data_IF_114949932491
#
_entry.id   IF_114949932491
#
_cell.length_a   1.000
_cell.length_b   1.000
_cell.length_c   1.000
_cell.angle_alpha   90.00
_cell.angle_beta   90.00
_cell.angle_gamma   90.00
#
_symmetry.space_group_name_H-M   'P 1'
#
loop_
_entity.id
_entity.type
_entity.pdbx_description
1 polymer ?
#
# COMPACT_ATOMS: atom_id res chain seq x y z
N UNK A 1 -33.85 -23.92 12.84
CA UNK A 1 -34.54 -23.28 11.75
C UNK A 1 -33.61 -24.21 10.54
N UNK A 2 -34.25 -24.47 9.47
CA UNK A 2 -33.37 -24.68 8.71
C UNK A 2 -32.02 -23.73 8.20
N UNK A 3 -30.96 -23.06 7.31
CA UNK A 3 -30.60 -22.36 6.97
C UNK A 3 -31.16 -22.13 5.99
N UNK A 4 -31.54 -22.25 4.99
CA UNK A 4 -32.66 -22.18 3.55
C UNK A 4 -34.09 -20.92 4.31
N UNK A 5 -34.53 -21.61 4.96
CA UNK A 5 -35.22 -20.84 5.62
C UNK A 5 -35.04 -19.95 6.55
N UNK A 6 -34.40 -19.55 6.99
CA UNK A 6 -33.71 -18.10 7.65
C UNK A 6 -33.09 -17.56 6.25
N UNK A 7 -32.85 -17.57 5.27
CA UNK A 7 -32.21 -17.32 3.64
C UNK A 7 -33.89 -16.45 3.13
N UNK A 8 -34.94 -17.26 3.35
CA UNK A 8 -35.95 -16.83 2.50
C UNK A 8 -36.83 -15.79 3.66
N UNK A 9 -36.51 -16.13 4.75
CA UNK A 9 -36.90 -14.70 5.95
C UNK A 9 -36.14 -13.58 5.45
N UNK A 10 -35.13 -13.34 5.34
CA UNK A 10 -34.20 -12.61 4.80
C UNK A 10 -34.13 -11.80 3.74
N UNK A 11 -34.41 -12.77 3.12
CA UNK A 11 -34.60 -12.54 1.75
C UNK A 11 -36.25 -11.78 1.78
N UNK A 12 -37.19 -12.37 1.95
CA UNK A 12 -39.12 -11.95 1.99
C UNK A 12 -38.71 -10.33 3.28
N UNK A 13 -37.47 -10.32 4.09
CA UNK A 13 -37.72 -9.04 4.84
C UNK A 13 -37.12 -7.40 3.49
N UNK A 14 -36.14 -8.04 3.24
CA UNK A 14 -35.09 -7.54 2.23
C UNK A 14 -36.38 -6.50 1.19
N UNK A 15 -37.10 -7.40 0.61
CA UNK A 15 -38.09 -7.29 -0.49
C UNK A 15 -39.18 -6.12 0.29
N UNK A 16 -39.37 -6.28 1.53
CA UNK A 16 -40.54 -5.59 1.91
C UNK A 16 -39.72 -3.95 2.30
N UNK A 17 -38.84 -3.91 2.31
CA UNK A 17 -38.42 -2.77 2.92
C UNK A 17 -38.43 -1.74 1.46
N UNK A 18 -37.95 -0.30 1.32
CA UNK A 18 -37.80 0.43 0.55
C UNK A 18 -36.51 0.06 -0.13
N UNK A 19 -35.88 0.21 -1.49
CA UNK A 19 -34.62 0.07 -1.86
C UNK A 19 -33.57 1.13 -1.37
N UNK A 20 -32.63 0.48 -1.04
CA UNK A 20 -31.48 1.86 -0.62
C UNK A 20 -31.24 2.78 -1.22
N UNK A 21 -30.89 4.04 -0.09
CA UNK A 21 -30.46 4.89 -1.05
C UNK A 21 -29.41 4.97 -1.89
N UNK A 22 -29.25 5.61 -2.68
CA UNK A 22 -28.19 5.66 -3.80
C UNK A 22 -26.70 5.48 -2.95
N UNK A 23 -26.43 6.29 -2.18
CA UNK A 23 -25.51 6.45 -1.73
C UNK A 23 -25.17 5.05 -0.89
N UNK A 24 -26.28 4.43 -0.20
CA UNK A 24 -25.70 3.35 0.34
C UNK A 24 -25.80 2.10 -0.50
N UNK A 25 -26.51 1.88 -1.48
CA UNK A 25 -26.74 1.37 -2.75
C UNK A 25 -25.00 0.87 -3.03
N UNK A 26 -24.68 1.95 -3.41
CA UNK A 26 -22.73 2.58 -4.00
C UNK A 26 -22.03 1.64 -2.68
N UNK A 27 -22.16 1.88 -1.53
CA UNK A 27 -21.57 1.52 -0.38
C UNK A 27 -21.01 0.18 -0.50
N UNK A 28 -22.74 -0.43 -0.18
CA UNK A 28 -22.92 -1.88 -0.27
C UNK A 28 -21.95 -2.84 -1.52
N UNK A 29 -22.60 -2.28 -2.93
CA UNK A 29 -21.80 -2.89 -3.96
C UNK A 29 -20.35 -2.73 -3.94
N UNK A 30 -19.77 -1.62 -3.58
CA UNK A 30 -18.05 -1.34 -3.40
C UNK A 30 -17.67 -2.63 -1.94
N UNK A 31 -18.61 -2.64 -1.39
CA UNK A 31 -18.06 -3.74 -0.17
C UNK A 31 -18.51 -5.22 -0.57
N UNK A 32 -19.09 -5.24 -1.54
CA UNK A 32 -19.26 -6.91 -1.87
C UNK A 32 -18.36 -6.86 -2.75
N UNK A 33 -18.06 -5.95 -3.79
CA UNK A 33 -17.02 -6.23 -5.26
C UNK A 33 -15.46 -6.29 -4.18
N UNK A 34 -15.48 -5.75 -3.10
CA UNK A 34 -13.79 -5.63 -2.79
C UNK A 34 -13.73 -6.93 -2.03
N UNK A 35 -15.19 -7.13 -1.23
CA UNK A 35 -15.05 -8.67 -0.76
C UNK A 35 -15.37 -10.20 -1.47
N UNK A 36 -15.37 -9.75 -2.22
CA UNK A 36 -15.97 -11.14 -3.28
C UNK A 36 -14.34 -11.22 -4.27
N UNK A 37 -13.63 -9.97 -4.64
CA UNK A 37 -12.27 -10.06 -5.12
C UNK A 37 -11.76 -10.34 -4.22
N UNK A 38 -11.17 -9.71 -3.41
CA UNK A 38 -9.98 -10.35 -2.01
C UNK A 38 -10.62 -11.62 -1.74
N UNK A 39 -11.34 -12.67 -1.07
CA UNK A 39 -11.13 -13.86 -0.68
C UNK A 39 -11.39 -14.59 -1.76
N UNK A 40 -12.04 -14.53 -2.70
CA UNK A 40 -12.06 -15.35 -4.05
C UNK A 40 -10.75 -15.79 -4.23
N UNK A 41 -9.64 -14.92 -5.03
CA UNK A 41 -8.27 -14.60 -4.96
C UNK A 41 -7.50 -15.40 -3.60
N UNK A 42 -7.48 -14.97 -2.23
CA UNK A 42 -7.22 -15.05 -1.47
C UNK A 42 -7.27 -17.06 -0.98
N UNK A 43 -8.40 -17.52 -1.87
CA UNK A 43 -8.80 -19.08 -1.81
C UNK A 43 -7.58 -19.58 -2.56
N UNK A 44 -7.19 -19.15 -3.33
CA UNK A 44 -6.39 -19.40 -4.28
C UNK A 44 -4.67 -19.29 -4.38
N UNK A 45 -4.77 -18.71 -3.00
CA UNK A 45 -3.03 -18.26 -2.55
C UNK A 45 -2.29 -16.69 -2.86
N UNK A 46 -3.49 -15.77 -3.38
CA UNK A 46 -3.36 -14.45 -3.89
C UNK A 46 -2.82 -13.67 -2.70
N UNK A 47 -1.54 -13.15 -2.18
CA UNK A 47 -1.20 -12.24 -1.39
C UNK A 47 -1.57 -10.77 -0.97
N UNK A 48 -1.83 -10.17 -1.64
CA UNK A 48 -2.50 -8.87 -1.68
C UNK A 48 -3.52 -8.45 -0.77
N UNK A 49 -3.06 -7.85 0.46
CA UNK A 49 -3.71 -7.46 2.16
C UNK A 49 -5.04 -6.85 0.88
N UNK A 50 -5.85 -6.99 2.40
CA UNK A 50 -7.41 -6.45 1.96
C UNK A 50 -7.20 -4.70 1.50
N UNK A 51 -6.51 -3.95 1.83
CA UNK A 51 -6.06 -2.72 1.77
C UNK A 51 -5.17 -2.56 0.44
N UNK A 52 -4.69 -3.10 -0.21
CA UNK A 52 -3.75 -3.53 -1.06
C UNK A 52 -4.71 -3.91 -2.80
N UNK A 53 -5.86 -4.86 -2.23
CA UNK A 53 -6.72 -4.98 -3.21
C UNK A 53 -7.88 -4.06 -3.25
N UNK A 54 -8.22 -2.70 -1.86
CA UNK A 54 -9.07 -1.76 -2.11
C UNK A 54 -8.08 -0.50 -3.38
N UNK A 55 -7.05 -0.19 -2.94
CA UNK A 55 -6.07 0.01 -3.55
C UNK A 55 -6.43 0.13 -5.32
N UNK A 56 -5.85 -1.28 -5.38
CA UNK A 56 -5.86 -1.73 -6.92
C UNK A 56 -6.95 -1.63 -7.22
N UNK A 57 -8.02 -1.68 -6.57
CA UNK A 57 -9.78 -1.68 -7.65
C UNK A 57 -10.37 -0.86 -7.68
N UNK A 58 -9.93 0.28 -6.65
CA UNK A 58 -10.67 1.90 -6.30
C UNK A 58 -9.93 2.68 -7.16
N UNK A 59 -8.83 2.82 -6.77
CA UNK A 59 -7.73 4.03 -7.01
C UNK A 59 -6.99 3.46 -8.20
N UNK A 60 -6.84 2.36 -8.83
CA UNK A 60 -6.32 1.78 -10.15
C UNK A 60 -4.68 1.87 -9.86
N UNK A 61 -3.77 2.16 -8.57
CA UNK A 61 -2.75 1.97 -7.97
C UNK A 61 -2.32 1.05 -7.41
N UNK A 62 -1.15 1.01 -7.02
CA UNK A 62 -0.22 -0.66 -6.32
C UNK A 62 0.77 -0.32 -5.36
N UNK A 63 0.94 -0.70 -4.48
CA UNK A 63 2.18 -0.29 -3.11
C UNK A 63 2.22 -1.95 -2.45
N UNK A 64 3.57 -2.20 -2.52
CA UNK A 64 4.34 -3.30 -1.79
C UNK A 64 4.79 -4.34 -3.13
N UNK A 65 5.68 -5.46 -2.65
CA UNK A 65 6.08 -6.36 -3.53
C UNK A 65 6.17 -7.58 -4.05
N UNK A 66 4.33 -7.62 -4.08
CA UNK A 66 4.02 -8.58 -4.82
C UNK A 66 4.01 -8.74 -6.60
N UNK A 67 3.87 -10.07 -6.96
CA UNK A 67 3.87 -10.52 -8.41
C UNK A 67 3.20 -9.31 -9.09
N UNK A 68 3.60 -9.03 -10.60
CA UNK A 68 2.45 -8.93 -11.47
C UNK A 68 1.25 -9.45 -12.13
N UNK A 69 1.49 -10.99 -11.50
CA UNK A 69 0.49 -11.58 -12.07
C UNK A 69 -0.70 -11.90 -11.24
N UNK A 70 -0.42 -11.18 -9.76
CA UNK A 70 -1.29 -11.36 -8.39
C UNK A 70 -2.12 -10.08 -8.64
N UNK A 71 -1.51 -9.35 -9.14
CA UNK A 71 -2.09 -7.82 -9.58
C UNK A 71 -3.35 -7.76 -10.75
N UNK A 72 -2.59 -8.52 -11.64
CA UNK A 72 -3.42 -9.17 -12.96
C UNK A 72 -4.57 -10.27 -12.93
N UNK A 73 -4.40 -11.06 -11.91
CA UNK A 73 -5.49 -11.58 -11.51
C UNK A 73 -6.82 -11.31 -10.54
N UNK A 74 -6.09 -10.28 -9.50
CA UNK A 74 -6.90 -9.44 -9.17
C UNK A 74 -8.01 -8.55 -9.31
N UNK A 75 -7.29 -7.37 -10.44
CA UNK A 75 -7.84 -6.93 -12.18
C UNK A 75 -9.21 -7.73 -12.76
N UNK A 76 -8.33 -8.97 -13.13
CA UNK A 76 -9.17 -9.84 -13.75
C UNK A 76 -10.44 -10.47 -13.46
N UNK A 77 -10.11 -11.04 -11.82
CA UNK A 77 -11.35 -11.83 -11.15
C UNK A 77 -12.61 -10.40 -11.50
N UNK A 78 -11.97 -8.82 -11.19
CA UNK A 78 -13.17 -7.92 -11.09
C UNK A 78 -13.59 -7.94 -12.22
N UNK A 79 -13.12 -8.04 -13.43
CA UNK A 79 -14.12 -8.12 -14.58
C UNK A 79 -14.53 -9.12 -14.81
N UNK A 80 -14.14 -10.25 -14.49
CA UNK A 80 -14.88 -11.57 -14.47
C UNK A 80 -16.57 -11.38 -13.61
N UNK A 81 -16.32 -10.93 -12.59
CA UNK A 81 -17.21 -10.48 -11.49
C UNK A 81 -18.13 -9.53 -11.91
N UNK A 82 -17.72 -8.16 -12.73
CA UNK A 82 -18.62 -7.71 -13.61
C UNK A 82 -19.65 -8.50 -15.03
N UNK A 83 -18.91 -9.09 -15.39
CA UNK A 83 -19.64 -9.73 -16.42
C UNK A 83 -20.02 -11.30 -16.18
N UNK A 84 -20.13 -11.47 -14.67
CA UNK A 84 -21.08 -12.29 -14.32
C UNK A 84 -22.35 -11.42 -13.78
N UNK A 85 -22.59 -10.46 -13.17
CA UNK A 85 -23.34 -9.74 -12.93
C UNK A 85 -24.30 -9.22 -14.16
N UNK A 86 -23.54 -8.75 -15.36
CA UNK A 86 -24.62 -8.21 -16.68
C UNK A 86 -24.77 -10.02 -17.08
N UNK A 87 -24.27 -11.25 -17.49
CA UNK A 87 -24.75 -12.66 -17.41
C UNK A 87 -25.99 -12.57 -16.84
N UNK A 88 -26.52 -12.40 -15.11
CA UNK A 88 -27.25 -12.70 -14.91
C UNK A 88 -28.75 -11.46 -14.57
N UNK A 89 -27.97 -10.54 -15.27
CA UNK A 89 -29.45 -9.57 -15.88
C UNK A 89 -30.13 -9.74 -16.85
N UNK A 90 -29.65 -10.72 -17.52
CA UNK A 90 -30.28 -11.27 -18.83
C UNK A 90 -31.20 -12.42 -18.79
N UNK A 91 -32.44 -12.47 -18.01
CA UNK A 91 -32.82 -14.00 -17.77
C UNK A 91 -33.34 -14.79 -18.10
N UNK A 92 -33.75 -14.07 -19.23
CA UNK A 92 -34.22 -15.31 -20.74
C UNK A 92 -33.17 -15.57 -21.59
N UNK A 93 -31.90 -15.91 -21.26
CA UNK A 93 -30.58 -16.03 -21.73
C UNK A 93 -29.93 -17.14 -21.21
N UNK A 94 -29.96 -18.35 -21.54
CA UNK A 94 -29.35 -19.40 -20.92
C UNK A 94 -27.99 -19.60 -20.52
N UNK A 95 -27.24 -20.26 -19.29
CA UNK A 95 -25.76 -20.18 -19.66
C UNK A 95 -25.36 -21.08 -20.39
N UNK A 96 -24.16 -21.00 -21.17
CA UNK A 96 -23.64 -21.89 -21.96
C UNK A 96 -22.31 -22.19 -21.63
N UNK A 97 -22.02 -23.61 -22.15
CA UNK A 97 -20.51 -23.96 -22.09
C UNK A 97 -19.55 -22.43 -22.41
N UNK A 98 -19.45 -21.99 -23.21
CA UNK A 98 -18.92 -20.61 -24.01
C UNK A 98 -18.75 -19.75 -22.84
N UNK A 99 -20.27 -19.33 -22.16
CA UNK A 99 -19.77 -18.12 -21.31
C UNK A 99 -19.17 -18.47 -20.03
N UNK A 100 -18.59 -20.00 -19.60
CA UNK A 100 -18.05 -20.58 -18.58
C UNK A 100 -16.52 -20.86 -19.21
N UNK A 101 -16.43 -20.92 -20.25
CA UNK A 101 -14.71 -20.45 -21.16
C UNK A 101 -14.45 -19.31 -21.04
N UNK A 102 -15.26 -18.28 -21.35
CA UNK A 102 -14.82 -16.52 -21.62
C UNK A 102 -15.12 -16.22 -20.22
N UNK A 103 -15.61 -16.80 -18.87
CA UNK A 103 -15.00 -16.19 -17.37
C UNK A 103 -13.64 -16.99 -16.98
N UNK A 104 -13.29 -18.19 -17.85
CA UNK A 104 -11.71 -18.61 -17.77
C UNK A 104 -10.62 -18.05 -18.10
N UNK A 105 -10.87 -17.40 -19.36
CA UNK A 105 -10.09 -16.38 -20.66
C UNK A 105 -9.84 -15.50 -19.47
N UNK A 106 -11.09 -14.96 -18.99
CA UNK A 106 -10.70 -13.46 -18.79
C UNK A 106 -10.28 -13.61 -17.25
N UNK A 107 -10.33 -14.51 -15.91
CA UNK A 107 -9.87 -14.67 -14.93
C UNK A 107 -7.89 -15.28 -15.11
N UNK A 108 -7.92 -15.87 -16.18
CA UNK A 108 -6.37 -16.05 -16.48
C UNK A 108 -5.80 -15.03 -16.97
N UNK A 109 -6.04 -13.79 -18.18
CA UNK A 109 -5.62 -12.76 -18.67
C UNK A 109 -4.69 -13.44 -20.01
N UNK A 110 -4.07 -14.44 -19.59
CA UNK A 110 -3.09 -14.99 -20.77
C UNK A 110 -2.52 -16.39 -20.26
N UNK A 111 -2.11 -17.28 -21.60
CA UNK A 111 -1.23 -18.51 -21.48
C UNK A 111 -0.18 -18.17 -20.00
N UNK A 112 0.17 -18.61 -19.19
CA UNK A 112 1.08 -19.13 -18.61
C UNK A 112 2.02 -20.76 -18.28
N UNK A 113 3.46 -20.75 -17.53
CA UNK A 113 4.15 -21.92 -17.13
C UNK A 113 3.76 -21.87 -15.97
N UNK A 114 3.34 -23.37 -15.57
CA UNK A 114 2.66 -23.81 -13.99
C UNK A 114 3.95 -24.96 -14.04
N UNK A 115 4.43 -25.07 -12.61
CA UNK A 115 5.30 -26.72 -12.10
C UNK A 115 4.34 -27.18 -12.04
N UNK A 116 4.33 -28.55 -12.79
CA UNK A 116 3.55 -29.64 -11.93
C UNK A 116 4.44 -30.88 -12.12
N UNK A 117 4.19 -32.39 -11.94
CA UNK A 117 4.50 -33.41 -11.66
C UNK A 117 3.79 -34.29 -12.25
N UNK A 118 4.57 -35.08 -13.24
CA UNK A 118 4.52 -36.63 -14.02
C UNK A 118 3.85 -37.06 -12.89
N UNK A 119 3.50 -38.60 -14.02
CA UNK A 119 2.69 -39.68 -12.69
C UNK A 119 3.44 -40.22 -13.07
N UNK A 120 4.95 -40.53 -13.18
CA UNK A 120 6.16 -41.31 -12.79
C UNK A 120 6.60 -40.27 -11.78
N UNK A 121 6.45 -39.26 -11.18
CA UNK A 121 6.89 -37.96 -10.01
C UNK A 121 8.11 -37.28 -10.59
N UNK A 122 8.22 -37.04 -11.93
CA UNK A 122 9.42 -36.03 -12.12
C UNK A 122 8.40 -34.74 -12.10
N UNK A 123 9.49 -33.85 -11.99
CA UNK A 123 9.26 -32.29 -12.21
C UNK A 123 9.54 -31.85 -13.66
N UNK A 124 8.32 -31.19 -13.68
CA UNK A 124 7.54 -30.71 -14.89
C UNK A 124 7.15 -29.15 -15.32
N UNK A 125 7.17 -28.88 -16.54
CA UNK A 125 5.97 -27.65 -16.49
C UNK A 125 4.83 -28.11 -17.56
N UNK A 126 4.21 -27.16 -17.56
CA UNK A 126 2.67 -27.15 -17.84
C UNK A 126 2.06 -25.77 -18.39
N UNK A 127 2.23 -25.60 -19.93
CA UNK A 127 1.40 -24.78 -20.32
C UNK A 127 -0.11 -24.79 -20.08
N UNK A 128 -0.52 -23.81 -19.03
CA UNK A 128 -2.04 -23.35 -18.74
C UNK A 128 -2.37 -22.44 -19.60
N UNK A 129 -3.30 -23.25 -20.28
CA UNK A 129 -4.39 -22.32 -21.64
C UNK A 129 -5.67 -22.47 -21.01
N UNK A 130 -5.83 -20.69 -21.73
CA UNK A 130 -6.81 -19.94 -20.95
C UNK A 130 -8.08 -20.32 -21.75
N UNK A 131 -9.11 -20.53 -20.90
CA UNK A 131 -10.63 -20.87 -21.45
C UNK A 131 -10.66 -21.84 -22.72
N UNK A 132 -9.94 -22.79 -22.66
CA UNK A 132 -9.67 -24.10 -23.37
C UNK A 132 -9.74 -25.14 -21.72
N UNK A 133 -10.67 -26.42 -22.57
CA UNK A 133 -10.31 -27.88 -21.42
C UNK A 133 -9.23 -28.27 -21.80
N UNK A 134 -9.03 -28.75 -20.52
CA UNK A 134 -7.62 -29.63 -19.73
C UNK A 134 -7.53 -30.59 -20.92
N UNK A 135 -6.24 -30.37 -21.65
CA UNK A 135 -5.54 -32.17 -22.44
C UNK A 135 -5.10 -33.23 -21.63
N UNK A 136 -4.76 -32.54 -20.48
CA UNK A 136 -3.70 -33.41 -19.82
C UNK A 136 -4.76 -33.75 -17.94
N UNK A 137 -4.81 -35.17 -17.14
CA UNK A 137 -5.26 -34.92 -16.34
C UNK A 137 -4.46 -33.69 -15.28
N UNK A 138 -5.28 -33.11 -14.39
CA UNK A 138 -5.35 -32.31 -13.67
C UNK A 138 -5.46 -32.69 -11.95
N UNK A 139 -5.65 -33.92 -11.74
CA UNK A 139 -5.47 -34.64 -10.32
C UNK A 139 -4.48 -33.72 -9.70
N UNK A 140 -4.96 -33.69 -8.50
CA UNK A 140 -4.07 -33.14 -6.85
C UNK A 140 -4.02 -34.06 -6.02
N UNK A 141 -2.93 -34.12 -5.36
CA UNK A 141 -2.35 -35.01 -3.85
C UNK A 141 -2.90 -34.20 -2.86
N UNK A 142 -3.61 -34.49 -2.17
CA UNK A 142 -4.16 -34.41 -1.02
C UNK A 142 -3.13 -34.29 0.24
N UNK A 143 -3.42 -34.38 1.26
CA UNK A 143 -2.67 -33.86 2.52
C UNK A 143 -1.77 -35.42 3.13
N UNK A 144 -3.04 -36.39 2.81
CA UNK A 144 -2.69 -37.65 3.39
C UNK A 144 -2.13 -38.07 1.95
N UNK A 145 -1.00 -37.81 1.57
CA UNK A 145 -0.90 -38.55 0.18
C UNK A 145 -2.14 -39.19 -1.16
N UNK A 146 -2.97 -39.21 -0.72
CA UNK A 146 -3.88 -39.51 -1.80
C UNK A 146 -4.28 -38.95 -2.98
N UNK A 147 -4.48 -39.66 -4.10
CA UNK A 147 -4.43 -38.50 -5.72
C UNK A 147 -6.20 -38.59 -5.53
N UNK A 148 -6.44 -37.03 -5.83
CA UNK A 148 -7.89 -36.82 -6.05
C UNK A 148 -8.10 -36.94 -7.53
N UNK A 149 -9.05 -37.64 -8.17
CA UNK A 149 -9.15 -37.56 -9.64
C UNK A 149 -10.25 -36.83 -9.80
N UNK A 150 -10.39 -35.76 -10.78
CA UNK A 150 -11.31 -34.99 -11.31
C UNK A 150 -11.65 -35.96 -12.86
N UNK A 151 -12.48 -35.40 -13.11
CA UNK A 151 -12.90 -35.86 -14.80
C UNK A 151 -11.37 -35.76 -15.79
N UNK A 152 -11.04 -36.92 -16.70
CA UNK A 152 -10.52 -37.04 -17.46
C UNK A 152 -10.29 -35.96 -18.45
N UNK A 153 -9.60 -35.72 -19.39
CA UNK A 153 -9.35 -34.57 -20.81
C UNK A 153 -10.41 -35.33 -21.73
N UNK A 154 -10.58 -36.57 -21.87
CA UNK A 154 -11.82 -37.53 -22.65
C UNK A 154 -12.99 -37.09 -23.00
N UNK A 155 -13.37 -37.24 -21.37
CA UNK A 155 -14.99 -37.03 -20.60
C UNK A 155 -15.43 -35.43 -20.81
N UNK A 156 -14.23 -34.96 -20.31
CA UNK A 156 -14.38 -33.04 -19.54
C UNK A 156 -15.90 -32.60 -20.81
N UNK A 157 -15.79 -32.94 -22.20
CA UNK A 157 -16.32 -31.92 -23.05
C UNK A 157 -18.01 -32.64 -22.79
N UNK A 158 -18.02 -33.93 -22.30
CA UNK A 158 -19.81 -34.67 -22.50
C UNK A 158 -20.07 -34.55 -21.12
N UNK A 159 -19.29 -34.22 -20.38
CA UNK A 159 -19.02 -34.02 -18.28
C UNK A 159 -20.24 -32.54 -18.50
N UNK A 160 -19.09 -31.26 -19.17
CA UNK A 160 -19.59 -30.19 -19.23
C UNK A 160 -20.78 -29.80 -19.80
N UNK A 161 -21.13 -30.50 -21.03
CA UNK A 161 -22.59 -30.83 -21.89
C UNK A 161 -23.57 -31.15 -20.84
N UNK A 162 -23.84 -32.30 -20.04
CA UNK A 162 -24.47 -32.44 -19.12
C UNK A 162 -24.58 -32.05 -18.26
N UNK A 163 -23.83 -31.30 -17.39
CA UNK A 163 -23.68 -30.41 -16.53
C UNK A 163 -24.28 -28.80 -16.91
N UNK A 164 -24.89 -28.51 -18.31
CA UNK A 164 -25.68 -27.10 -18.70
C UNK A 164 -26.79 -27.70 -18.69
N UNK A 165 -26.94 -29.22 -19.30
CA UNK A 165 -28.21 -30.14 -19.69
C UNK A 165 -28.90 -30.09 -18.43
N UNK A 166 -28.35 -30.48 -17.45
CA UNK A 166 -28.82 -30.78 -15.72
C UNK A 166 -29.62 -29.48 -15.69
N UNK A 167 -28.50 -28.59 -15.56
CA UNK A 167 -28.70 -26.89 -15.04
C UNK A 167 -29.96 -26.32 -15.20
N UNK A 168 -30.09 -26.42 -16.78
CA UNK A 168 -31.20 -25.97 -17.27
C UNK A 168 -32.09 -26.32 -17.04
N UNK A 169 -32.89 -28.07 -16.97
CA UNK A 169 -33.18 -28.63 -16.08
C UNK A 169 -33.97 -28.35 -15.24
N UNK A 170 -33.04 -28.59 -14.27
CA UNK A 170 -33.39 -27.68 -12.56
C UNK A 170 -33.90 -26.46 -12.15
N UNK A 171 -33.30 -25.42 -13.12
CA UNK A 171 -33.41 -24.11 -12.87
C UNK A 171 -35.04 -23.34 -12.52
N UNK A 172 -35.85 -24.56 -13.00
CA UNK A 172 -37.22 -24.01 -12.02
C UNK A 172 -37.66 -24.55 -11.03
N UNK A 173 -36.96 -25.93 -11.02
CA UNK A 173 -37.67 -26.97 -10.30
C UNK A 173 -36.71 -26.63 -8.42
N UNK A 174 -35.70 -26.45 -8.39
CA UNK A 174 -34.92 -26.43 -7.02
C UNK A 174 -34.73 -24.97 -6.77
N UNK A 175 -34.51 -24.75 -5.39
CA UNK A 175 -34.32 -23.60 -4.32
C UNK A 175 -32.91 -22.86 -4.86
N UNK A 176 -32.94 -21.47 -5.57
CA UNK A 176 -32.14 -21.14 -5.86
C UNK A 176 -30.57 -21.22 -5.42
N UNK A 177 -30.56 -20.96 -3.78
CA UNK A 177 -29.51 -21.19 -2.97
C UNK A 177 -29.04 -22.90 -3.47
N UNK A 178 -29.69 -23.80 -3.17
CA UNK A 178 -29.84 -24.95 -3.83
C UNK A 178 -29.17 -25.52 -4.92
N UNK A 179 -29.80 -24.93 -6.05
CA UNK A 179 -28.93 -24.37 -7.48
C UNK A 179 -27.67 -23.96 -7.85
N UNK A 180 -27.49 -23.24 -6.99
CA UNK A 180 -25.92 -22.27 -7.06
C UNK A 180 -24.95 -23.29 -6.44
N UNK A 181 -25.21 -23.92 -5.09
CA UNK A 181 -24.69 -24.56 -4.46
C UNK A 181 -23.91 -26.21 -5.38
N UNK A 182 -25.11 -27.00 -5.54
CA UNK A 182 -25.13 -27.94 -6.81
C UNK A 182 -23.86 -27.50 -7.94
N UNK A 183 -24.66 -26.21 -9.03
CA UNK A 183 -23.86 -26.18 -9.82
C UNK A 183 -22.64 -25.60 -10.11
N UNK A 184 -21.88 -25.16 -8.77
CA UNK A 184 -20.76 -24.88 -8.09
C UNK A 184 -20.04 -25.95 -7.93
N UNK A 185 -20.90 -27.19 -6.87
CA UNK A 185 -19.72 -27.77 -6.44
C UNK A 185 -19.68 -29.04 -8.50
N UNK A 186 -20.33 -29.53 -8.63
CA UNK A 186 -20.89 -30.44 -9.89
C UNK A 186 -19.63 -30.23 -10.54
N UNK A 187 -19.37 -28.52 -11.06
CA UNK A 187 -18.31 -27.43 -12.05
C UNK A 187 -16.55 -28.32 -11.18
N UNK A 188 -16.74 -28.42 -10.09
CA UNK A 188 -15.49 -27.69 -9.56
C UNK A 188 -14.70 -29.45 -9.23
N UNK A 189 -15.60 -30.23 -9.33
CA UNK A 189 -15.90 -31.83 -9.52
C UNK A 189 -15.53 -32.28 -10.97
N UNK A 190 -16.00 -31.67 -12.25
CA UNK A 190 -15.62 -32.00 -13.70
C UNK A 190 -13.99 -31.16 -13.29
N UNK A 191 -13.59 -30.38 -12.81
CA UNK A 191 -12.75 -29.74 -13.03
C UNK A 191 -12.21 -29.39 -14.50
N UNK A 192 -12.70 -28.59 -15.11
CA UNK A 192 -12.81 -28.78 -16.89
C UNK A 192 -11.04 -27.65 -17.23
N UNK A 193 -11.01 -26.65 -16.68
CA UNK A 193 -9.86 -26.16 -17.35
C UNK A 193 -8.06 -26.61 -16.49
N UNK A 194 -7.01 -26.12 -17.12
CA UNK A 194 -5.92 -26.12 -16.18
C UNK A 194 -5.74 -25.42 -14.98
N UNK A 195 -6.25 -24.40 -14.74
CA UNK A 195 -6.40 -23.26 -14.06
C UNK A 195 -7.65 -22.61 -13.46
N UNK A 196 -7.62 -21.63 -12.70
CA UNK A 196 -9.09 -21.19 -12.33
C UNK A 196 -10.36 -21.65 -11.80
N UNK A 197 -10.57 -23.11 -11.90
CA UNK A 197 -11.90 -23.76 -11.87
C UNK A 197 -12.65 -23.07 -10.06
N UNK A 198 -11.74 -23.09 -9.37
CA UNK A 198 -11.97 -22.38 -8.05
C UNK A 198 -12.77 -21.40 -8.06
N UNK A 199 -12.11 -20.30 -8.93
CA UNK A 199 -12.92 -18.89 -9.06
C UNK A 199 -13.86 -18.86 -9.83
N UNK A 200 -14.15 -19.79 -10.65
CA UNK A 200 -15.08 -20.34 -11.76
C UNK A 200 -15.99 -20.91 -11.41
N UNK A 201 -15.82 -21.81 -10.42
CA UNK A 201 -16.80 -22.50 -9.56
C UNK A 201 -17.90 -21.16 -8.75
N UNK A 202 -17.31 -20.25 -8.12
CA UNK A 202 -17.53 -18.98 -7.26
C UNK A 202 -18.23 -18.11 -7.80
N UNK A 203 -18.12 -17.54 -9.06
CA UNK A 203 -18.68 -17.11 -9.97
C UNK A 203 -19.69 -17.50 -10.43
N UNK A 204 -19.92 -18.69 -10.92
CA UNK A 204 -20.68 -19.77 -11.19
C UNK A 204 -22.41 -19.93 -10.22
N UNK A 205 -21.45 -19.86 -8.88
CA UNK A 205 -22.73 -19.75 -7.60
C UNK A 205 -23.14 -18.54 -7.86
N UNK A 206 -22.24 -17.24 -7.97
CA UNK A 206 -22.72 -15.69 -7.54
C UNK A 206 -23.96 -15.54 -9.24
N UNK A 207 -23.66 -16.38 -10.17
CA UNK A 207 -24.00 -15.81 -11.40
C UNK A 207 -25.80 -16.55 -11.16
N UNK A 208 -26.35 -17.59 -10.89
CA UNK A 208 -27.77 -18.08 -10.32
C UNK A 208 -28.04 -17.15 -9.24
N UNK A 209 -27.29 -16.55 -8.14
CA UNK A 209 -27.86 -16.17 -7.09
C UNK A 209 -28.18 -14.77 -7.06
N UNK A 210 -27.40 -13.89 -8.16
CA UNK A 210 -27.63 -12.34 -8.59
C UNK A 210 -28.83 -12.60 -10.01
N UNK A 211 -28.89 -13.90 -10.58
CA UNK A 211 -30.01 -13.99 -11.23
C UNK A 211 -31.88 -13.72 -10.59
N UNK A 212 -31.90 -14.70 -9.87
CA UNK A 212 -32.49 -14.89 -8.98
C UNK A 212 -32.87 -14.10 -7.74
N UNK A 213 -31.79 -12.67 -8.18
CA UNK A 213 -32.29 -11.48 -7.00
C UNK A 213 -31.41 -11.40 -5.71
N UNK A 214 -30.94 -12.07 -5.58
CA UNK A 214 -29.97 -12.50 -4.52
C UNK A 214 -28.79 -11.29 -4.58
N UNK A 215 -28.32 -11.49 -3.35
CA UNK A 215 -26.83 -10.01 -2.97
C UNK A 215 -25.93 -12.04 -3.53
N UNK A 216 -24.48 -11.52 -3.66
CA UNK A 216 -24.01 -12.26 -3.71
C UNK A 216 -23.16 -12.87 -2.64
N UNK A 217 -22.92 -14.51 -2.40
CA UNK A 217 -22.21 -15.04 -1.40
C UNK A 217 -20.65 -14.99 -1.78
N UNK A 218 -20.41 -13.90 -0.53
CA UNK A 218 -18.98 -14.39 0.17
C UNK A 218 -17.94 -15.39 0.70
N UNK A 219 -17.87 -16.34 -0.07
CA UNK A 219 -16.86 -17.41 1.17
C UNK A 219 -15.47 -16.93 1.31
N UNK A 220 -15.31 -16.70 2.85
CA UNK A 220 -14.34 -15.62 3.47
C UNK A 220 -13.05 -16.99 3.63
N UNK A 221 -12.04 -16.26 2.69
CA UNK A 221 -10.82 -16.64 3.22
C UNK A 221 -10.54 -17.26 4.08
N UNK A 222 -10.76 -16.93 5.39
CA UNK A 222 -10.54 -16.98 6.96
C UNK A 222 -11.26 -18.48 7.44
N UNK A 223 -12.13 -18.74 6.31
CA UNK A 223 -12.83 -20.44 6.52
C UNK A 223 -12.41 -21.13 5.50
N UNK A 224 -11.45 -20.90 4.59
CA UNK A 224 -10.96 -22.26 3.77
C UNK A 224 -11.42 -23.59 4.32
N UNK A 225 -11.02 -24.24 5.35
CA UNK A 225 -10.73 -25.44 5.96
C UNK A 225 -11.98 -25.91 5.86
N UNK A 226 -13.30 -25.02 6.49
CA UNK A 226 -14.45 -25.45 6.81
C UNK A 226 -15.05 -25.51 4.82
N UNK A 227 -15.11 -24.76 4.23
CA UNK A 227 -15.32 -24.67 2.79
C UNK A 227 -15.13 -25.88 2.03
N UNK A 228 -13.20 -26.36 2.32
CA UNK A 228 -12.90 -27.26 2.06
C UNK A 228 -13.41 -28.83 2.72
N UNK A 229 -14.07 -28.83 3.63
CA UNK A 229 -14.52 -29.73 4.65
C UNK A 229 -15.88 -30.09 4.11
N UNK A 230 -16.73 -29.48 3.71
CA UNK A 230 -18.09 -29.49 3.41
C UNK A 230 -17.80 -29.96 1.86
N UNK A 231 -16.80 -29.27 0.94
CA UNK A 231 -16.96 -29.98 -0.13
C UNK A 231 -16.52 -31.42 -0.07
N UNK A 232 -15.66 -31.81 0.64
CA UNK A 232 -15.58 -33.16 1.05
C UNK A 232 -16.51 -34.09 1.33
N UNK A 233 -17.36 -33.61 2.11
CA UNK A 233 -18.91 -34.38 2.09
C UNK A 233 -19.61 -34.69 1.43
N UNK A 234 -19.50 -33.81 0.63
CA UNK A 234 -20.58 -33.44 -1.25
C UNK A 234 -19.96 -34.74 -1.80
N UNK A 235 -18.37 -34.71 -2.02
CA UNK A 235 -17.63 -36.21 -2.54
C UNK A 235 -18.31 -37.46 -2.45
N UNK A 236 -18.68 -37.49 -0.96
CA UNK A 236 -19.37 -38.83 -0.88
C UNK A 236 -20.76 -38.93 -0.91
N UNK A 237 -21.54 -37.96 -1.68
CA UNK A 237 -22.65 -37.89 -1.99
C UNK A 237 -23.46 -37.15 -1.31
N UNK A 238 -23.07 -36.60 0.16
CA UNK A 238 -24.04 -35.57 0.98
C UNK A 238 -23.69 -33.97 0.69
N UNK A 239 -24.69 -33.85 -0.04
CA UNK A 239 -24.67 -32.38 -0.15
C UNK A 239 -25.46 -31.39 0.49
N UNK A 240 -26.12 -32.13 1.31
CA UNK A 240 -26.22 -31.31 2.55
C UNK A 240 -25.57 -30.19 3.35
N UNK A 241 -24.56 -30.74 3.42
CA UNK A 241 -23.89 -29.55 4.53
C UNK A 241 -22.92 -28.27 3.45
N UNK A 242 -22.95 -28.96 1.97
CA UNK A 242 -22.56 -28.34 1.65
C UNK A 242 -23.78 -26.59 1.33
N UNK A 243 -25.00 -26.98 0.54
CA UNK A 243 -26.19 -26.17 0.90
C UNK A 243 -26.56 -25.61 1.73
N UNK A 244 -25.85 -26.32 3.29
CA UNK A 244 -26.54 -25.20 4.35
C UNK A 244 -25.21 -24.49 4.47
N UNK A 245 -24.28 -24.24 4.16
CA UNK A 245 -22.89 -23.86 4.15
C UNK A 245 -22.74 -22.81 3.53
N UNK A 246 -23.26 -22.94 1.95
CA UNK A 246 -23.94 -21.57 1.12
C UNK A 246 -24.87 -20.62 1.63
N UNK A 247 -25.77 -21.28 2.10
CA UNK A 247 -27.16 -20.27 2.77
C UNK A 247 -26.48 -19.67 3.95
N UNK A 248 -25.81 -20.44 5.06
CA UNK A 248 -25.38 -19.60 6.01
C UNK A 248 -24.28 -18.22 5.26
N UNK A 249 -23.33 -18.65 4.31
CA UNK A 249 -22.82 -17.42 3.69
C UNK A 249 -23.29 -16.41 3.36
N UNK A 250 -24.77 -17.00 2.87
CA UNK A 250 -25.58 -15.71 2.19
C UNK A 250 -26.51 -15.30 2.84
N UNK A 251 -26.76 -15.31 4.49
CA UNK A 251 -27.73 -14.53 5.23
C UNK A 251 -26.06 -13.59 5.56
N UNK A 252 -24.66 -13.33 5.50
CA UNK A 252 -23.85 -12.49 5.56
C UNK A 252 -24.16 -11.21 4.64
N UNK A 253 -24.14 -11.67 3.70
CA UNK A 253 -24.54 -10.57 2.79
C UNK A 253 -26.00 -10.09 2.41
N UNK A 254 -26.98 -10.83 3.06
CA UNK A 254 -27.85 -10.57 3.18
C UNK A 254 -28.73 -9.65 4.15
N UNK A 255 -27.79 -9.60 4.98
CA UNK A 255 -27.75 -8.88 6.65
C UNK A 255 -26.92 -7.28 6.24
N UNK A 256 -26.15 -7.60 5.11
CA UNK A 256 -25.40 -6.16 4.19
C UNK A 256 -26.43 -5.54 3.53
N UNK A 257 -27.52 -6.09 2.78
CA UNK A 257 -28.28 -5.40 2.18
C UNK A 257 -29.28 -5.02 2.87
N UNK A 258 -29.55 -5.54 4.14
CA UNK A 258 -30.55 -5.19 4.50
C UNK A 258 -30.41 -3.83 5.62
N UNK A 259 -28.85 -3.95 6.52
CA UNK A 259 -28.16 -2.74 6.84
C UNK A 259 -28.11 -1.53 5.99
N UNK A 260 -27.98 -1.51 4.41
CA UNK A 260 -28.35 -0.78 3.41
C UNK A 260 -29.49 -0.46 3.09
N UNK A 261 -30.29 -0.97 3.38
CA UNK A 261 -32.12 -0.77 2.98
C UNK A 261 -32.46 0.28 4.00
N UNK A 262 -31.62 -0.08 5.45
CA UNK A 262 -32.25 0.71 6.55
C UNK A 262 -31.65 1.79 7.42
N UNK A 263 -30.66 2.31 6.51
CA UNK A 263 -29.75 3.24 6.63
C UNK A 263 -28.74 3.21 8.08
N UNK A 264 -28.16 1.91 7.98
CA UNK A 264 -27.76 1.51 8.85
C UNK A 264 -26.10 1.48 8.52
N UNK A 265 -24.93 1.75 9.88
CA UNK A 265 -23.49 1.61 8.75
C UNK A 265 -23.27 0.31 9.06
N UNK A 266 -22.22 -0.41 7.33
CA UNK A 266 -22.03 -1.21 6.79
C UNK A 266 -20.86 -1.62 7.38
N UNK A 267 -20.09 -0.90 8.28
CA UNK A 267 -18.85 -1.47 9.03
C UNK A 267 -18.74 -2.62 9.63
N UNK A 268 -17.95 -3.42 9.66
CA UNK A 268 -17.59 -4.61 10.53
C UNK A 268 -16.81 -4.16 11.58
N UNK A 269 -16.80 -4.88 13.03
CA UNK A 269 -15.81 -5.11 13.56
C UNK A 269 -14.25 -5.09 13.44
N UNK A 270 -14.37 -5.80 12.30
CA UNK A 270 -12.56 -6.33 11.35
C UNK A 270 -12.34 -5.41 10.41
N UNK A 271 -13.38 -4.00 10.50
CA UNK A 271 -13.05 -3.23 9.19
C UNK A 271 -11.87 -2.10 9.85
N UNK A 272 -12.40 -1.88 11.07
CA UNK A 272 -11.48 -0.96 11.78
C UNK A 272 -10.17 -1.47 12.12
N UNK A 273 -9.46 -2.45 12.14
CA UNK A 273 -8.69 -3.26 11.90
C UNK A 273 -7.69 -3.60 10.28
N UNK A 274 -8.74 -3.23 9.63
CA UNK A 274 -8.31 -2.69 8.29
C UNK A 274 -7.69 -1.62 7.97
N UNK A 275 -8.71 -0.90 8.45
CA UNK A 275 -8.23 0.44 7.86
C UNK A 275 -7.45 0.85 8.62
N UNK A 276 -6.88 0.67 10.38
CA UNK A 276 -5.45 0.48 11.32
C UNK A 276 -4.34 0.12 10.34
N UNK A 277 -4.61 -1.16 9.84
CA UNK A 277 -3.50 -1.71 8.92
C UNK A 277 -3.08 -0.86 7.25
N UNK A 278 -4.39 -0.86 6.63
CA UNK A 278 -4.10 0.19 5.85
C UNK A 278 -2.85 1.50 5.91
N UNK A 279 -3.67 2.10 6.91
CA UNK A 279 -2.81 3.32 7.38
C UNK A 279 -1.19 2.88 7.80
N UNK A 280 -1.17 2.08 8.82
CA UNK A 280 0.13 1.85 8.71
C UNK A 280 1.53 1.32 7.69
N UNK A 281 0.57 0.81 6.80
CA UNK A 281 1.73 0.39 5.63
C UNK A 281 1.78 1.71 4.64
N UNK A 282 0.80 3.04 4.66
CA UNK A 282 0.91 3.94 4.16
C UNK A 282 2.05 4.72 4.70
N UNK A 283 2.23 5.15 6.06
CA UNK A 283 3.16 5.29 6.77
C UNK A 283 4.29 4.93 6.37
N UNK A 284 4.65 3.56 6.03
CA UNK A 284 6.10 2.72 5.45
C UNK A 284 6.45 2.94 4.63
N UNK A 285 4.88 3.44 3.75
CA UNK A 285 5.00 3.46 2.53
C UNK A 285 5.68 4.63 1.54
N UNK A 286 5.77 5.63 2.56
CA UNK A 286 6.69 6.98 2.59
C UNK A 286 7.40 7.11 2.95
N UNK A 287 7.78 6.08 4.06
CA UNK A 287 9.92 5.97 4.47
C UNK A 287 10.10 5.17 3.99
N UNK A 288 11.31 5.30 2.84
CA UNK A 288 12.31 4.29 2.61
C UNK A 288 12.37 3.83 3.92
N UNK A 289 13.68 2.86 3.68
CA UNK A 289 14.49 1.56 4.85
C UNK A 289 15.13 2.65 5.55
N UNK A 290 14.98 4.18 5.81
CA UNK A 290 15.62 5.00 6.65
C UNK A 290 15.49 4.70 8.24
N UNK A 291 16.40 4.26 8.71
CA UNK A 291 16.51 4.11 9.92
C UNK A 291 16.01 5.42 10.93
N UNK A 292 15.38 5.62 12.04
CA UNK A 292 14.89 7.24 12.47
C UNK A 292 16.13 7.12 13.75
N UNK A 293 17.64 7.27 12.98
CA UNK A 293 18.21 8.17 14.19
C UNK A 293 18.11 9.74 15.18
N UNK A 294 17.89 9.41 16.54
CA UNK A 294 17.28 10.48 16.88
C UNK A 294 18.40 11.25 17.41
N UNK A 295 18.31 12.58 17.36
CA UNK A 295 19.11 13.90 17.83
C UNK A 295 20.13 12.85 19.09
N UNK A 296 21.18 13.40 19.11
CA UNK A 296 22.38 13.36 20.17
C UNK A 296 23.62 13.89 19.68
N UNK A 297 23.72 14.52 20.67
CA UNK A 297 25.36 15.03 20.56
C UNK A 297 26.55 14.23 19.54
N UNK A 298 26.35 13.20 19.80
CA UNK A 298 27.35 12.32 18.67
C UNK A 298 26.89 12.45 17.53
N UNK A 299 25.32 11.78 17.44
CA UNK A 299 24.61 12.35 15.90
C UNK A 299 24.96 13.90 15.48
N UNK A 300 25.05 15.11 16.12
CA UNK A 300 25.12 16.13 15.17
C UNK A 300 26.54 16.01 15.30
N UNK A 301 27.69 15.61 15.92
CA UNK A 301 29.34 15.75 15.52
C UNK A 301 29.37 14.90 14.41
N UNK A 302 29.06 13.59 14.09
CA UNK A 302 29.07 12.75 13.30
C UNK A 302 28.60 13.13 12.02
N UNK A 303 27.60 14.03 11.65
CA UNK A 303 26.93 14.90 10.60
C UNK A 303 27.34 16.32 10.71
N UNK A 304 28.48 16.71 11.26
CA UNK A 304 29.91 17.79 11.25
C UNK A 304 30.34 17.42 10.33
N UNK A 305 31.20 16.25 10.74
CA UNK A 305 32.35 15.73 10.12
C UNK A 305 31.88 15.16 8.59
N UNK A 306 31.06 14.44 8.70
CA UNK A 306 30.86 14.26 7.55
C UNK A 306 29.89 14.28 6.53
N UNK A 307 29.09 16.13 7.00
CA UNK A 307 28.50 16.62 5.70
C UNK A 307 28.75 18.38 6.11
N UNK A 308 28.70 18.83 7.09
CA UNK A 308 28.47 19.99 7.65
C UNK A 308 29.92 20.75 7.97
N UNK A 309 30.75 20.29 7.91
CA UNK A 309 32.19 21.31 7.81
C UNK A 309 32.13 21.77 6.70
N UNK A 310 31.97 20.73 5.88
CA UNK A 310 32.38 20.92 3.62
C UNK A 310 31.21 22.29 3.14
N UNK A 311 30.44 22.48 3.90
CA UNK A 311 29.27 23.57 3.70
C UNK A 311 29.36 24.43 4.29
N UNK A 312 30.06 24.67 5.49
CA UNK A 312 30.73 26.06 6.24
C UNK A 312 31.67 26.34 5.89
N UNK A 313 32.84 25.50 4.93
CA UNK A 313 33.97 25.82 4.61
C UNK A 313 33.47 26.78 3.22
N UNK A 314 32.91 25.75 2.05
CA UNK A 314 32.65 26.26 1.30
C UNK A 314 31.32 27.47 0.96
N UNK A 315 30.59 28.17 2.18
CA UNK A 315 30.34 29.31 2.40
C UNK A 315 31.28 30.37 3.15
N UNK A 316 32.05 30.14 3.75
CA UNK A 316 33.04 30.96 3.88
C UNK A 316 33.89 31.51 2.89
N UNK A 317 34.00 30.59 1.79
CA UNK A 317 34.67 29.99 0.65
C UNK A 317 34.28 31.21 -0.96
N UNK A 318 33.16 30.85 -0.84
CA UNK A 318 32.35 31.14 -2.24
C UNK A 318 32.31 32.90 -1.54
N UNK A 319 32.08 33.22 -0.83
CA UNK A 319 31.56 34.80 -0.23
C UNK A 319 33.06 35.40 -0.35
N UNK A 320 33.94 35.04 -0.26
CA UNK A 320 35.50 35.43 0.01
C UNK A 320 35.71 35.98 -1.60
N UNK A 321 34.80 35.97 -2.30
CA UNK A 321 35.00 36.89 -3.85
C UNK A 321 34.33 38.19 -3.48
N UNK A 322 33.68 38.42 -2.49
CA UNK A 322 33.13 39.54 -2.22
C UNK A 322 34.31 40.91 -1.36
N UNK A 323 35.38 39.96 -0.80
CA UNK A 323 36.28 40.82 0.12
C UNK A 323 37.07 42.15 -0.59
N UNK A 324 37.12 41.92 -2.00
CA UNK A 324 37.90 43.51 -2.36
C UNK A 324 37.00 44.24 -2.48
N UNK A 325 35.65 43.83 -2.41
CA UNK A 325 34.79 45.27 -2.73
C UNK A 325 34.10 45.54 -0.96
N UNK A 326 34.95 45.34 -0.05
CA UNK A 326 34.31 46.16 0.99
C UNK A 326 35.44 46.58 1.84
N UNK A 327 35.74 47.22 2.97
CA UNK A 327 36.63 47.53 3.40
C UNK A 327 37.29 46.88 4.62
N UNK A 328 36.04 46.43 5.48
CA UNK A 328 35.80 45.41 6.46
C UNK A 328 35.34 43.97 6.65
N UNK A 329 35.78 42.74 6.65
CA UNK A 329 34.56 41.52 6.75
C UNK A 329 35.01 41.22 8.34
N UNK A 330 33.67 40.34 8.90
CA UNK A 330 33.66 39.97 9.83
C UNK A 330 32.47 38.94 10.23
N UNK A 331 33.09 37.64 10.81
CA UNK A 331 32.15 36.55 10.93
C UNK A 331 32.06 36.26 12.10
N UNK A 332 30.63 35.88 12.62
CA UNK A 332 29.75 35.45 14.03
C UNK A 332 29.37 34.12 13.77
N UNK A 333 29.19 33.57 14.61
CA UNK A 333 28.66 32.20 15.11
C UNK A 333 28.43 32.54 15.99
N UNK A 334 26.80 32.14 15.93
CA UNK A 334 25.74 31.61 17.30
C UNK A 334 24.91 30.44 17.09
N UNK A 335 24.72 29.73 18.36
CA UNK A 335 24.38 28.35 18.60
C UNK A 335 23.64 27.99 19.88
N UNK A 336 22.54 27.90 20.00
CA UNK A 336 21.86 27.27 21.34
C UNK A 336 21.76 26.05 21.94
N UNK A 337 22.30 25.79 23.22
CA UNK A 337 22.31 24.72 23.54
C UNK A 337 21.49 24.63 24.95
N UNK A 338 20.58 24.25 25.31
CA UNK A 338 19.75 24.12 26.49
C UNK A 338 20.53 24.66 27.62
N UNK A 339 21.47 24.72 28.36
CA UNK A 339 22.43 25.22 28.55
C UNK A 339 22.52 26.42 27.97
N UNK A 340 21.70 27.48 28.65
CA UNK A 340 21.82 29.02 28.50
C UNK A 340 23.20 30.17 29.06
N UNK A 341 23.95 29.77 28.26
CA UNK A 341 25.54 30.27 28.32
C UNK A 341 26.13 30.69 27.21
N UNK A 342 26.58 31.93 27.19
CA UNK A 342 26.68 32.34 25.49
C UNK A 342 28.21 31.79 25.84
N UNK A 343 28.78 30.74 24.84
CA UNK A 343 29.83 30.88 24.86
C UNK A 343 30.41 31.08 23.81
N UNK A 344 31.54 32.13 23.49
CA UNK A 344 32.37 32.84 22.12
C UNK A 344 33.18 31.67 21.67
N UNK A 345 33.06 31.25 20.76
CA UNK A 345 34.20 30.37 19.23
C UNK A 345 34.30 31.44 18.33
N UNK A 346 35.91 31.30 18.36
CA UNK A 346 36.34 31.93 17.05
C UNK A 346 35.68 31.36 15.12
N UNK A 347 35.08 30.15 15.15
CA UNK A 347 34.83 29.82 14.19
C UNK A 347 33.84 28.20 14.48
N UNK A 348 33.26 27.69 13.75
CA UNK A 348 32.26 26.14 14.04
C UNK A 348 33.47 25.06 14.03
N UNK A 349 34.57 25.47 13.39
CA UNK A 349 35.23 24.04 13.61
C UNK A 349 35.58 23.95 15.27
N UNK A 350 36.16 25.42 15.90
CA UNK A 350 36.20 25.34 17.17
C UNK A 350 35.23 25.29 18.37
N UNK A 351 33.97 25.12 17.98
CA UNK A 351 32.57 24.69 18.60
C UNK A 351 32.65 23.36 18.13
N UNK A 352 32.86 22.73 17.31
CA UNK A 352 32.48 21.09 17.06
C UNK A 352 33.32 20.45 17.35
N UNK A 353 35.04 21.09 17.76
CA UNK A 353 35.96 20.44 18.49
C UNK A 353 35.50 20.48 20.02
N UNK A 354 35.38 21.16 20.71
CA UNK A 354 34.62 21.89 21.73
C UNK A 354 33.41 20.68 22.26
N UNK A 355 32.47 20.18 21.40
CA UNK A 355 31.42 19.69 21.25
C UNK A 355 32.00 18.28 21.45
N UNK A 356 32.83 17.46 20.92
CA UNK A 356 33.95 16.11 20.29
C UNK A 356 34.76 16.17 22.18
N UNK A 357 35.14 16.90 22.42
CA UNK A 357 35.66 16.53 23.82
C UNK A 357 34.87 16.21 25.21
N UNK A 358 34.10 17.40 25.03
CA UNK A 358 32.92 17.19 26.18
C UNK A 358 31.65 15.85 25.65
N UNK A 359 31.96 15.02 24.56
CA UNK A 359 31.37 13.83 24.46
C UNK A 359 32.13 13.01 25.12
N UNK A 360 33.68 12.66 25.74
CA UNK A 360 34.21 11.73 25.73
C UNK A 360 34.51 12.03 27.23
N UNK A 361 33.83 13.31 28.29
CA UNK A 361 33.95 13.22 29.47
C UNK A 361 33.06 12.46 29.99
N UNK A 362 33.64 11.85 31.11
CA UNK A 362 32.53 11.53 32.28
C UNK A 362 31.69 12.39 33.43
N UNK A 363 30.73 11.53 34.36
CA UNK A 363 30.31 12.44 34.88
C UNK A 363 30.91 13.56 36.05
N UNK A 364 31.99 12.27 36.00
CA UNK A 364 32.81 12.79 37.35
C UNK A 364 34.11 13.90 37.02
N UNK A 365 34.33 13.68 35.71
CA UNK A 365 35.89 14.80 35.28
C UNK A 365 34.57 15.93 35.08
N UNK A 366 33.24 16.13 34.57
CA UNK A 366 32.34 17.00 34.18
C UNK A 366 32.38 18.15 35.84
N UNK A 367 32.52 17.23 36.81
CA UNK A 367 31.89 17.56 38.27
C UNK A 367 33.05 18.09 38.70
N UNK A 368 34.29 17.81 38.36
CA UNK A 368 35.70 17.81 39.17
C UNK A 368 36.49 18.87 38.76
N UNK A 369 36.40 19.34 37.35
CA UNK A 369 36.67 20.63 36.23
C UNK A 369 35.58 21.94 36.45
N UNK A 370 34.63 21.97 37.35
CA UNK A 370 33.46 23.01 37.09
C UNK A 370 33.20 23.00 35.50
N UNK A 371 33.29 21.94 34.85
CA UNK A 371 33.38 22.55 33.53
C UNK A 371 31.81 22.28 32.98
N UNK A 372 30.88 23.31 32.13
CA UNK A 372 29.69 23.14 31.49
C UNK A 372 30.01 22.18 30.49
N UNK A 373 28.94 20.96 29.96
CA UNK A 373 29.07 20.35 28.97
C UNK A 373 28.11 21.04 27.82
N UNK A 374 28.65 20.88 26.04
CA UNK A 374 27.50 21.68 25.30
C UNK A 374 28.06 20.19 24.20
N UNK A 375 27.10 19.20 24.50
CA UNK A 375 26.66 17.95 23.93
C UNK A 375 25.29 18.18 22.82
N UNK A 376 24.39 18.81 23.15
CA UNK A 376 23.31 19.07 22.64
C UNK A 376 23.01 20.39 22.19
N UNK A 377 22.93 21.00 20.94
CA UNK A 377 22.42 22.05 20.75
C UNK A 377 21.13 22.52 19.54
N UNK A 378 20.89 23.10 19.16
CA UNK A 378 19.22 23.17 18.71
C UNK A 378 19.67 23.57 16.95
N UNK A 379 20.50 24.44 17.50
CA UNK A 379 21.34 25.15 16.06
C UNK A 379 22.46 25.53 16.05
N UNK A 380 22.86 26.03 14.83
CA UNK A 380 24.04 26.38 14.35
C UNK A 380 23.73 27.69 13.41
N UNK A 381 24.45 29.09 13.53
CA UNK A 381 24.82 29.92 12.74
C UNK A 381 25.90 30.58 12.60
N UNK A 382 25.86 30.96 11.24
CA UNK A 382 27.06 31.57 10.56
C UNK A 382 26.69 32.80 9.73
N UNK A 383 27.21 33.84 10.15
CA UNK A 383 27.00 35.05 9.52
C UNK A 383 27.98 35.68 8.77
N UNK A 384 28.02 36.08 7.51
CA UNK A 384 29.14 37.06 7.65
C UNK A 384 29.16 38.14 7.17
N UNK A 385 29.06 39.04 7.54
CA UNK A 385 28.91 40.58 7.39
C UNK A 385 29.94 41.29 7.16
N UNK A 386 29.65 41.92 5.89
CA UNK A 386 30.47 43.06 4.80
C UNK A 386 30.05 44.27 5.25
N UNK A 387 31.61 45.26 5.45
CA UNK A 387 31.03 46.53 5.79
C UNK A 387 32.06 47.04 4.91
N UNK A 388 31.02 48.77 4.88
CA UNK A 388 31.66 49.79 4.02
C UNK A 388 32.33 49.40 2.52
N UNK A 389 31.00 49.42 1.53
CA UNK A 389 31.25 49.17 0.13
C UNK A 389 32.16 49.89 -0.19
N UNK A 390 33.05 50.02 -1.17
CA UNK A 390 34.30 50.60 -1.62
C UNK A 390 34.13 51.75 -2.91
N UNK A 391 32.81 51.76 -3.63
CA UNK A 391 32.51 52.39 -4.52
C UNK A 391 33.03 53.58 -5.48
N UNK A 392 32.61 54.94 -4.52
CA UNK A 392 33.05 56.18 -4.51
C UNK A 392 33.62 57.12 -3.31
N UNK A 393 33.72 56.18 -2.26
CA UNK A 393 33.91 56.61 -0.84
C UNK A 393 33.34 57.33 -0.18
N UNK A 394 32.31 57.85 -0.53
CA UNK A 394 30.81 58.57 0.38
C UNK A 394 29.80 57.46 0.13
N UNK A 395 29.06 57.20 -0.87
CA UNK A 395 28.18 56.13 -0.48
C UNK A 395 28.18 54.97 -0.29
N UNK A 396 28.57 54.70 1.23
CA UNK A 396 29.17 53.35 1.79
C UNK A 396 27.73 52.41 2.23
N UNK A 397 27.60 51.06 2.17
CA UNK A 397 27.04 50.45 2.79
C UNK A 397 27.60 49.13 3.10
N UNK A 398 26.34 48.39 3.88
CA UNK A 398 27.00 47.23 4.75
C UNK A 398 25.95 45.65 4.31
N UNK A 399 26.02 44.59 4.22
CA UNK A 399 25.73 43.50 3.72
C UNK A 399 25.80 42.01 4.61
N UNK A 400 25.35 41.42 4.28
CA UNK A 400 25.48 39.72 5.57
C UNK A 400 24.34 39.14 4.54
N UNK A 401 25.29 37.53 4.83
CA UNK A 401 24.62 36.16 4.54
C UNK A 401 24.76 35.91 5.92
N UNK A 402 23.95 35.11 6.06
CA UNK A 402 23.23 33.73 7.07
C UNK A 402 23.15 32.39 6.31
N UNK A 403 24.30 31.81 7.16
CA UNK A 403 23.88 30.37 7.05
C UNK A 403 23.36 29.54 8.27
N UNK A 404 21.97 29.13 8.64
CA UNK A 404 21.91 28.23 9.54
C UNK A 404 21.19 26.95 9.39
N UNK A 405 21.70 26.10 10.86
CA UNK A 405 21.45 24.52 10.35
C UNK A 405 20.83 25.05 11.48
N UNK A 406 19.72 23.95 11.55
CA UNK A 406 18.77 23.20 12.78
C UNK A 406 18.57 21.70 12.86
N UNK A 407 18.48 21.66 14.18
CA UNK A 407 18.87 20.42 14.62
C UNK A 407 17.19 19.57 15.39
N UNK A 408 16.74 19.10 14.74
CA UNK A 408 15.25 18.31 15.11
C UNK A 408 15.33 16.92 15.34
N UNK A 409 14.36 16.60 16.24
CA UNK A 409 14.48 15.42 17.00
C UNK A 409 14.83 14.19 16.17
N UNK A 410 14.43 13.89 14.98
CA UNK A 410 15.14 12.86 13.76
C UNK A 410 15.61 13.46 12.58
N UNK A 411 15.94 15.19 12.56
CA UNK A 411 16.36 15.58 11.02
C UNK A 411 17.10 17.10 11.15
N UNK A 412 17.80 17.19 9.96
CA UNK A 412 18.05 18.55 9.92
C UNK A 412 17.81 19.46 9.05
N UNK A 413 18.00 20.40 9.40
CA UNK A 413 17.59 21.55 8.36
C UNK A 413 18.52 22.84 8.33
N UNK A 414 18.50 22.93 6.58
CA UNK A 414 19.68 24.06 6.34
C UNK A 414 18.73 25.21 5.98
N UNK A 415 18.87 26.54 6.49
CA UNK A 415 18.17 27.25 5.59
C UNK A 415 19.11 28.86 5.82
N UNK A 416 18.26 30.08 5.38
CA UNK A 416 19.58 31.25 5.76
C UNK A 416 18.23 32.27 6.33
N UNK A 417 17.44 32.11 7.11
CA UNK A 417 16.44 33.37 8.17
C UNK A 417 15.92 32.84 9.57
N UNK A 418 16.49 31.35 10.21
CA UNK A 418 16.49 31.14 11.14
C UNK A 418 15.04 30.80 11.99
N UNK A 419 14.25 31.34 11.17
CA UNK A 419 12.60 30.71 11.42
C UNK A 419 12.13 30.05 11.24
N UNK A 420 11.59 28.68 11.77
CA UNK A 420 10.65 27.80 11.49
C UNK A 420 9.34 27.71 10.70
N UNK A 421 8.93 29.60 10.73
CA UNK A 421 7.69 29.75 10.10
C UNK A 421 7.77 29.82 8.09
N UNK A 422 7.49 28.17 7.47
CA UNK A 422 7.20 28.39 6.61
C UNK A 422 7.97 26.68 5.78
N UNK A 423 8.04 26.67 4.24
CA UNK A 423 8.60 25.75 3.35
C UNK A 423 9.69 26.37 2.94
N UNK A 424 10.01 27.63 3.68
CA UNK A 424 11.61 28.18 2.92
C UNK A 424 12.92 27.75 3.97
N UNK A 425 12.83 26.72 3.38
CA UNK A 425 14.48 25.84 3.65
C UNK A 425 15.23 25.59 2.45
N UNK A 426 16.23 25.62 2.33
CA UNK A 426 17.67 25.01 1.08
C UNK A 426 17.48 22.89 1.36
N UNK A 427 17.59 22.47 2.61
CA UNK A 427 17.36 21.17 2.98
C UNK A 427 16.58 20.89 4.07
N UNK A 428 15.78 19.91 4.28
CA UNK A 428 15.29 19.21 5.18
C UNK A 428 15.33 17.16 4.94
N UNK A 429 16.43 17.19 6.04
CA UNK A 429 16.85 15.62 5.92
C UNK A 429 16.89 14.81 7.16
N UNK A 430 16.90 13.62 7.04
CA UNK A 430 17.30 12.70 8.22
C UNK A 430 18.40 12.98 8.31
N UNK A 431 18.63 12.61 9.54
CA UNK A 431 20.09 12.02 10.15
C UNK A 431 20.57 10.97 9.55
N UNK A 432 20.01 10.02 9.27
CA UNK A 432 20.72 8.66 8.22
C UNK A 432 20.83 9.75 6.51
N UNK A 433 20.49 10.55 6.52
CA UNK A 433 21.20 10.97 5.66
C UNK A 433 21.94 12.46 5.19
N UNK A 434 22.72 11.93 4.43
CA UNK A 434 24.32 13.21 4.16
C UNK A 434 24.03 13.72 3.47
N UNK A 435 24.15 15.17 3.80
CA UNK A 435 23.69 16.40 2.45
C UNK A 435 25.72 15.76 1.55
N UNK A 436 24.68 16.03 0.36
CA UNK A 436 25.68 15.47 -0.70
C UNK A 436 26.90 16.80 -0.85
N UNK A 437 28.01 16.94 -1.80
CA UNK A 437 28.67 17.90 -2.01
C UNK A 437 27.78 18.50 -3.19
N UNK A 438 27.21 18.14 -3.75
CA UNK A 438 26.62 19.08 -4.78
C UNK A 438 25.45 19.64 -4.81
N UNK A 439 24.53 19.41 -3.47
CA UNK A 439 23.57 20.05 -2.40
C UNK A 439 24.17 21.17 -1.92
N UNK A 440 25.70 20.94 -1.42
CA UNK A 440 25.96 21.98 -0.33
C UNK A 440 26.54 23.11 -1.64
N UNK A 441 27.41 23.16 -2.50
CA UNK A 441 27.73 23.67 -3.34
C UNK A 441 26.63 24.50 -4.02
N UNK A 442 25.05 23.91 -4.41
CA UNK A 442 23.92 24.47 -4.66
C UNK A 442 23.38 25.88 -3.94
N UNK A 443 23.37 25.10 -2.05
CA UNK A 443 23.27 25.92 -1.33
C UNK A 443 24.28 27.12 -1.40
N UNK A 444 24.73 26.80 -1.51
CA UNK A 444 26.00 28.09 -0.88
C UNK A 444 26.58 29.02 -2.61
N UNK A 445 25.69 28.78 -3.44
CA UNK A 445 25.44 29.33 -5.18
C UNK A 445 24.25 30.11 -4.71
N UNK A 446 24.03 29.95 -4.07
CA UNK A 446 22.05 30.35 -4.04
C UNK A 446 22.34 31.81 -3.08
N UNK A 447 23.07 31.67 -1.85
CA UNK A 447 23.57 32.29 -1.01
C UNK A 447 24.58 33.97 -1.53
N UNK A 448 25.37 32.85 -2.26
CA UNK A 448 26.07 34.20 -2.74
C UNK A 448 25.01 35.19 -3.96
N UNK A 449 24.38 34.35 -4.66
CA UNK A 449 23.68 34.87 -5.96
C UNK A 449 22.68 36.21 -4.97
N UNK A 450 22.26 35.93 -3.67
CA UNK A 450 21.22 36.68 -3.16
C UNK A 450 22.61 37.78 -2.34
N UNK A 451 23.29 37.53 -2.03
CA UNK A 451 24.41 38.62 -1.82
C UNK A 451 24.99 39.58 -3.03
N UNK A 452 25.01 38.77 -4.25
CA UNK A 452 25.37 40.00 -5.13
C UNK A 452 23.56 40.62 -5.63
N UNK A 453 22.91 40.43 -5.67
CA UNK A 453 21.91 40.86 -5.82
C UNK A 453 21.40 42.02 -5.04
N UNK A 454 21.61 41.86 -3.73
CA UNK A 454 22.05 42.81 -2.88
C UNK A 454 22.81 43.92 -2.84
N UNK A 455 23.95 43.39 -3.32
CA UNK A 455 24.83 44.63 -3.55
C UNK A 455 24.45 45.78 -4.65
N UNK A 456 23.82 44.94 -5.66
CA UNK A 456 23.31 45.51 -7.38
C UNK A 456 22.77 46.73 -6.58
N UNK A 457 21.02 46.06 -5.94
CA UNK A 457 20.55 46.94 -5.65
C UNK A 457 20.76 48.06 -4.49
N UNK A 458 21.72 47.74 -3.41
CA UNK A 458 22.23 48.60 -2.74
C UNK A 458 22.41 49.90 -3.46
N UNK A 459 23.40 49.83 -4.43
CA UNK A 459 24.18 50.08 -5.75
C UNK A 459 23.33 51.43 -6.03
N UNK A 460 22.30 50.46 -6.91
CA UNK A 460 21.09 51.53 -7.80
C UNK A 460 20.56 52.51 -6.34
N UNK A 461 20.59 52.36 -5.69
CA UNK A 461 19.65 53.19 -4.18
C UNK A 461 20.23 54.13 -4.27
N UNK A 462 21.99 54.17 -4.12
CA UNK A 462 22.37 55.32 -3.59
C UNK A 462 22.96 55.97 -4.75
N UNK A 463 23.18 55.64 -6.34
CA UNK A 463 23.55 56.75 -7.03
C UNK A 463 22.01 57.29 -7.84
#
# INVERSE_FOLDING_TARGET
MHPLDIVDELMAELKSLPAASPENKQKLDKKFRLEFNYNSNHLEGNTLSYSETELLLIFDDTKGSHTMREYEEMKAHDVAYHMTEQLAKDRERPLTEQDIRDLNKVLLVRPFWKEAITPDGQDTRRLIKVGEYKEQPNSVRLANGEIFNYASPAETPALMQELIEWFRGEEEAVHAVTLAALLHYKFVRIHPFDDGNGRVSRLLMNYVLLKYGYPPVIIKSKDKVNYLRVLRLADVGDYAPFIAYIAEQLQWSLNMALKAARNEDLAEDDDLDKEISLFKKELTGRRGDNELIEKSGKVIVDLYDSSLASLFALFKEKLSQFDDMFAKKHYSIRFSSRNDRQFQFKDVDELFLTMKSHLTLTTEEIANQEIYTITDIDFVEMQIYFEAFKYDGINTFGISSTLYVTFDRYSYVINNKGSYSGDDYFIKSLYSEKLSIEEAQQIVRTLAAAVLTEIKNSKKSKI
#
